data_IF_201434585369
#
_entry.id   IF_201434585369
#
_cell.length_a   1.000
_cell.length_b   1.000
_cell.length_c   1.000
_cell.angle_alpha   90.00
_cell.angle_beta   90.00
_cell.angle_gamma   90.00
#
_symmetry.space_group_name_H-M   'P 1'
#
loop_
_entity.id
_entity.type
_entity.pdbx_description
1 polymer ?
#
# COMPACT_ATOMS: atom_id res chain seq x y z
N UNK A 1 16.80 -35.21 11.97
CA UNK A 1 16.39 -34.10 12.27
C UNK A 1 16.27 -33.31 11.05
N UNK A 2 14.55 -33.61 11.32
CA UNK A 2 13.17 -33.26 10.27
C UNK A 2 12.79 -32.19 10.95
N UNK A 3 13.64 -31.07 10.97
CA UNK A 3 12.55 -29.72 11.63
C UNK A 3 11.72 -29.63 10.12
N UNK A 4 9.98 -30.13 10.21
CA UNK A 4 9.31 -29.84 9.54
C UNK A 4 9.02 -28.43 9.96
N UNK A 5 9.33 -27.64 9.23
CA UNK A 5 9.16 -25.96 9.43
C UNK A 5 7.68 -26.00 8.57
N UNK A 6 6.69 -25.62 9.83
CA UNK A 6 5.35 -25.54 9.68
C UNK A 6 4.92 -24.04 8.89
N UNK A 7 5.17 -24.26 7.50
CA UNK A 7 5.27 -22.97 6.46
C UNK A 7 3.88 -22.17 6.90
N UNK A 8 3.02 -22.70 7.66
CA UNK A 8 1.94 -21.67 7.94
C UNK A 8 1.98 -20.74 9.10
N UNK A 9 3.32 -20.25 9.77
CA UNK A 9 3.29 -19.68 10.70
C UNK A 9 4.42 -18.11 10.13
N UNK A 10 4.19 -17.77 8.87
CA UNK A 10 4.56 -16.64 8.39
C UNK A 10 3.22 -15.55 8.22
N UNK A 11 2.23 -15.98 8.56
CA UNK A 11 0.60 -15.26 7.58
C UNK A 11 0.30 -14.10 9.35
N UNK A 12 1.09 -14.58 10.41
CA UNK A 12 0.35 -14.11 11.85
C UNK A 12 1.02 -12.76 11.64
N UNK A 13 1.92 -12.29 10.84
CA UNK A 13 2.00 -10.24 10.90
C UNK A 13 1.51 -10.03 9.64
N UNK A 14 1.07 -10.58 8.32
CA UNK A 14 0.68 -10.23 7.15
C UNK A 14 -0.97 -9.62 7.29
N UNK A 15 -1.79 -10.05 8.51
CA UNK A 15 -2.80 -9.78 8.68
C UNK A 15 -2.53 -8.75 9.84
N UNK A 16 -1.47 -8.60 10.93
CA UNK A 16 -1.61 -7.33 11.49
C UNK A 16 -1.64 -6.09 11.00
N UNK A 17 -0.52 -6.40 9.55
CA UNK A 17 -0.29 -5.27 8.94
C UNK A 17 -1.59 -4.56 8.07
N UNK A 18 -2.41 -5.24 7.71
CA UNK A 18 -3.50 -5.15 7.07
C UNK A 18 -5.03 -4.67 8.06
N UNK A 19 -4.65 -5.00 9.34
CA UNK A 19 -5.82 -4.61 10.20
C UNK A 19 -5.15 -3.34 10.69
N UNK A 20 -4.00 -3.05 10.84
CA UNK A 20 -3.46 -2.01 11.13
C UNK A 20 -3.98 -0.85 9.86
N UNK A 21 -3.80 -1.21 8.36
CA UNK A 21 -4.22 -0.16 7.51
C UNK A 21 -5.55 0.17 7.63
N UNK A 22 -6.44 -1.03 7.62
CA UNK A 22 -7.94 -0.49 7.73
C UNK A 22 -8.05 0.28 9.04
N UNK A 23 -7.59 0.01 10.17
CA UNK A 23 -7.74 1.34 11.44
C UNK A 23 -7.27 2.51 11.09
N UNK A 24 -6.10 2.61 10.78
CA UNK A 24 -5.68 3.70 10.21
C UNK A 24 -6.41 4.73 8.91
N UNK A 25 -7.14 3.66 8.15
CA UNK A 25 -8.38 4.33 7.21
C UNK A 25 -9.44 4.96 8.06
N UNK A 26 -9.51 3.85 9.49
CA UNK A 26 -10.93 4.06 10.25
C UNK A 26 -10.88 5.29 10.57
N UNK A 27 -9.33 5.47 11.57
CA UNK A 27 -9.20 6.79 12.29
C UNK A 27 -9.11 8.11 11.24
N UNK A 28 -8.52 7.93 10.01
CA UNK A 28 -8.62 9.27 9.40
C UNK A 28 -9.71 9.71 8.46
N UNK A 29 -11.03 8.49 7.75
CA UNK A 29 -12.03 8.54 7.01
C UNK A 29 -12.93 8.14 7.62
N UNK A 30 -13.32 7.60 8.99
CA UNK A 30 -14.06 7.01 9.39
C UNK A 30 -14.64 5.72 8.86
N UNK A 31 -15.79 5.23 9.48
CA UNK A 31 -16.17 3.76 9.22
C UNK A 31 -16.35 3.84 7.53
N UNK A 32 -16.89 4.67 6.67
CA UNK A 32 -16.72 4.85 5.54
C UNK A 32 -15.47 3.95 4.63
N UNK A 33 -14.04 5.02 4.89
CA UNK A 33 -12.71 4.81 4.82
C UNK A 33 -12.29 3.47 4.90
N UNK A 34 -12.34 2.92 6.22
CA UNK A 34 -12.38 1.50 6.58
C UNK A 34 -12.84 0.63 5.89
N UNK A 35 -14.24 0.44 5.44
CA UNK A 35 -14.75 -0.54 4.20
C UNK A 35 -14.11 -0.50 2.69
N UNK A 36 -13.48 1.07 2.31
CA UNK A 36 -13.11 1.01 1.41
C UNK A 36 -11.44 0.46 1.47
N UNK A 37 -10.99 0.64 2.60
CA UNK A 37 -9.76 -0.07 2.68
C UNK A 37 -10.03 -1.63 2.69
N UNK A 38 -11.39 -2.04 3.29
CA UNK A 38 -11.23 -3.36 3.39
C UNK A 38 -11.90 -3.60 1.95
N UNK A 39 -12.06 -3.64 0.96
CA UNK A 39 -12.75 -3.67 -0.17
C UNK A 39 -11.52 -3.70 -1.35
N UNK A 40 -10.56 -2.72 -0.70
CA UNK A 40 -9.37 -2.56 -1.64
C UNK A 40 -8.54 -3.66 -1.64
N UNK A 41 -8.09 -4.15 -0.28
CA UNK A 41 -7.41 -5.71 0.38
C UNK A 41 -7.98 -6.62 -0.47
N UNK A 42 -9.38 -7.11 -0.33
CA UNK A 42 -10.10 -8.08 -0.85
C UNK A 42 -9.73 -8.32 -1.96
N UNK A 43 -9.92 -6.94 -2.89
CA UNK A 43 -10.14 -7.00 -4.48
C UNK A 43 -8.88 -7.36 -4.92
N UNK A 44 -7.65 -6.65 -4.04
CA UNK A 44 -6.03 -7.05 -4.40
C UNK A 44 -6.06 -8.49 -4.30
N UNK A 45 -6.19 -9.36 -3.08
CA UNK A 45 -5.99 -10.35 -2.59
C UNK A 45 -6.50 -11.55 -3.13
N UNK A 46 -8.09 -11.24 -4.18
CA UNK A 46 -8.58 -12.09 -4.96
C UNK A 46 -8.13 -11.69 -6.10
N UNK A 47 -7.43 -10.82 -6.61
CA UNK A 47 -6.32 -10.18 -7.97
C UNK A 47 -5.52 -11.37 -7.96
N UNK A 48 -4.59 -11.78 -6.80
CA UNK A 48 -3.34 -12.19 -6.41
C UNK A 48 -3.98 -13.75 -6.50
N UNK A 49 -4.92 -13.89 -5.59
CA UNK A 49 -5.45 -15.53 -5.68
C UNK A 49 -5.91 -15.96 -6.80
N UNK A 50 -7.04 -15.23 -7.23
CA UNK A 50 -7.58 -16.25 -8.74
C UNK A 50 -6.77 -16.42 -10.20
N UNK A 51 -5.47 -15.62 -10.19
CA UNK A 51 -4.66 -16.57 -10.65
C UNK A 51 -4.63 -16.53 -12.57
N UNK A 52 -4.67 -15.35 -12.74
CA UNK A 52 -4.33 -15.13 -14.47
C UNK A 52 -3.29 -14.13 -14.44
N UNK A 53 -2.62 -13.50 -13.74
CA UNK A 53 -1.88 -12.47 -14.06
C UNK A 53 -0.56 -13.30 -13.87
N UNK A 54 0.68 -12.92 -14.71
CA UNK A 54 2.07 -13.75 -14.34
C UNK A 54 2.90 -12.74 -13.59
N UNK A 55 3.32 -13.23 -12.98
CA UNK A 55 5.10 -12.47 -12.49
C UNK A 55 5.10 -10.87 -12.59
N UNK A 56 5.42 -11.17 -14.18
CA UNK A 56 5.30 -9.47 -14.46
C UNK A 56 4.46 -8.72 -15.03
N UNK A 57 2.81 -9.08 -15.12
CA UNK A 57 1.83 -8.37 -14.53
C UNK A 57 1.92 -8.02 -13.03
N UNK A 58 2.46 -9.20 -12.31
CA UNK A 58 2.09 -8.72 -10.93
C UNK A 58 3.34 -7.34 -10.59
N UNK A 59 4.36 -7.94 -11.42
CA UNK A 59 5.48 -6.62 -11.26
C UNK A 59 4.97 -5.00 -11.52
N UNK A 60 4.89 -5.05 -13.14
CA UNK A 60 3.99 -3.72 -13.25
C UNK A 60 2.94 -3.25 -12.22
N UNK A 61 2.34 -4.09 -12.00
CA UNK A 61 1.00 -3.53 -10.75
C UNK A 61 1.42 -2.67 -9.74
N UNK A 62 2.23 -3.84 -8.98
CA UNK A 62 3.06 -3.03 -8.33
C UNK A 62 4.15 -1.99 -8.04
N UNK A 63 4.43 -1.46 -9.50
CA UNK A 63 5.39 -0.52 -10.10
C UNK A 63 4.17 0.60 -10.22
N UNK A 64 2.91 0.17 -10.59
CA UNK A 64 2.00 1.53 -10.96
C UNK A 64 1.46 1.84 -9.25
N UNK A 65 1.08 1.00 -8.54
CA UNK A 65 1.13 1.45 -6.52
C UNK A 65 2.20 2.14 -6.09
N UNK A 66 3.41 1.89 -6.56
CA UNK A 66 4.50 2.39 -5.89
C UNK A 66 4.61 4.16 -6.99
N UNK A 67 4.64 4.17 -7.80
CA UNK A 67 3.99 5.41 -8.88
C UNK A 67 3.29 6.21 -7.98
N UNK A 68 1.94 5.95 -7.61
CA UNK A 68 0.75 6.73 -7.17
C UNK A 68 1.25 7.36 -5.55
N UNK A 69 1.48 6.27 -5.28
CA UNK A 69 2.26 6.34 -3.57
C UNK A 69 3.51 7.97 -3.83
N UNK A 70 4.38 7.76 -4.72
CA UNK A 70 5.42 8.56 -4.98
C UNK A 70 4.91 10.00 -5.65
N UNK A 71 4.10 10.22 -6.55
CA UNK A 71 3.24 11.11 -6.98
C UNK A 71 2.46 11.68 -5.40
N UNK A 72 2.09 11.17 -5.21
CA UNK A 72 1.32 11.48 -3.27
C UNK A 72 1.97 12.32 -2.58
N UNK A 73 3.17 11.56 -2.13
CA UNK A 73 4.37 12.37 -1.59
C UNK A 73 4.77 13.37 -2.09
N UNK A 74 5.43 13.81 -3.34
CA UNK A 74 5.42 14.46 -4.01
C UNK A 74 4.82 15.82 -4.24
N UNK A 75 3.16 15.07 -4.55
CA UNK A 75 2.35 16.97 -4.35
C UNK A 75 2.09 16.80 -2.56
N UNK A 76 2.09 15.97 -2.10
CA UNK A 76 1.74 16.60 -0.69
C UNK A 76 3.25 17.24 0.37
N UNK A 77 4.39 16.91 -0.19
CA UNK A 77 5.51 17.85 -0.13
C UNK A 77 5.54 18.96 -0.96
N UNK A 78 4.78 19.51 -1.77
CA UNK A 78 4.10 20.52 -2.73
C UNK A 78 3.31 21.35 -1.79
N UNK A 79 2.77 20.75 -1.62
CA UNK A 79 1.28 21.26 -0.79
C UNK A 79 1.21 21.70 0.71
N UNK A 80 2.18 21.17 1.09
CA UNK A 80 2.62 21.23 2.73
C UNK A 80 4.04 21.65 3.11
N UNK A 81 4.94 21.93 2.57
CA UNK A 81 6.17 22.44 2.40
C UNK A 81 6.07 24.08 2.28
N UNK A 82 6.11 24.66 3.48
CA UNK A 82 6.16 26.00 3.72
C UNK A 82 6.97 26.61 2.38
N UNK A 83 6.70 27.67 1.91
CA UNK A 83 7.53 28.24 1.25
C UNK A 83 8.83 28.67 0.76
N UNK A 84 9.26 28.86 2.24
CA UNK A 84 10.53 29.34 2.70
C UNK A 84 11.48 28.06 2.71
N UNK A 85 11.02 26.62 2.89
CA UNK A 85 11.63 25.66 2.41
C UNK A 85 11.62 24.91 1.19
N UNK A 86 10.80 25.27 0.03
CA UNK A 86 10.91 24.96 -0.83
C UNK A 86 12.38 25.30 -1.66
N UNK A 87 13.66 24.65 -1.53
CA UNK A 87 14.58 24.72 -2.30
C UNK A 87 14.00 25.58 -3.55
N UNK A 88 14.73 26.69 -3.99
CA UNK A 88 14.44 27.28 -5.45
C UNK A 88 14.67 26.61 -6.39
N UNK A 89 13.16 26.17 -7.13
CA UNK A 89 13.76 25.17 -8.04
C UNK A 89 13.61 26.67 -9.63
N UNK A 90 14.30 27.59 -9.40
CA UNK A 90 15.15 28.67 -10.27
C UNK A 90 15.96 28.11 -10.98
N UNK A 91 15.54 27.52 -12.54
CA UNK A 91 16.17 28.04 -13.59
C UNK A 91 16.70 26.80 -14.21
N UNK A 92 16.53 25.91 -14.93
CA UNK A 92 17.22 25.62 -16.08
C UNK A 92 16.06 26.10 -17.23
#
# INVERSE_FOLDING_TARGET
MSYLLDESETDSQSHIDQDMFILEAKENFGSKGAKEAQEVLGRVNSLFAGGELDEDAKDVFFQAIMSVYMDSKKTAREKYTPKKYRKHKDKE
#
